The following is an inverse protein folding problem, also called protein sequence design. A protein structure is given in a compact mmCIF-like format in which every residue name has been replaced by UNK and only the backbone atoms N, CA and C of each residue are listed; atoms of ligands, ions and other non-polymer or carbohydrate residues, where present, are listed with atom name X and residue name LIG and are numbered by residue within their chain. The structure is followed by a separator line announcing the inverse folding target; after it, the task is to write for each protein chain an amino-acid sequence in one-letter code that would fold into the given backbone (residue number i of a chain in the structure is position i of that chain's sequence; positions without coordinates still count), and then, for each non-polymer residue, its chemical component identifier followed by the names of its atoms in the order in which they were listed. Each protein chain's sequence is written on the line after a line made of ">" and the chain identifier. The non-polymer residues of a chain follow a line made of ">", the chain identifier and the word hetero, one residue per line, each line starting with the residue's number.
data_IF_105752364155
#
_entry.id   IF_105752364155
#
_cell.length_a   1.000
_cell.length_b   1.000
_cell.length_c   1.000
_cell.angle_alpha   90.00
_cell.angle_beta   90.00
_cell.angle_gamma   90.00
#
_symmetry.space_group_name_H-M   'P 1'
#
loop_
_entity.id
_entity.type
_entity.pdbx_description
1 polymer ?
#
# COMPACT_ATOMS: atom_id res chain seq x y z
N UNK A 1 -14.19 -2.48 -11.05
CA UNK A 1 -14.01 -2.19 -9.79
C UNK A 1 -14.98 -2.94 -8.90
N UNK A 2 -16.06 -3.04 -9.60
CA UNK A 2 -16.71 -4.02 -8.78
C UNK A 2 -17.52 -5.33 -9.37
N UNK A 3 -16.85 -6.45 -8.86
CA UNK A 3 -17.55 -7.63 -8.94
C UNK A 3 -19.08 -8.12 -9.32
N UNK A 4 -19.67 -8.86 -9.71
CA UNK A 4 -20.81 -9.29 -10.10
C UNK A 4 -21.68 -8.84 -8.53
N UNK A 5 -20.69 -9.80 -7.55
CA UNK A 5 -21.32 -9.20 -6.22
C UNK A 5 -21.96 -7.79 -5.87
N UNK A 6 -21.26 -6.61 -6.30
CA UNK A 6 -21.19 -5.54 -6.26
C UNK A 6 -22.51 -4.84 -7.08
N UNK A 7 -23.02 -5.35 -8.56
CA UNK A 7 -23.88 -4.99 -9.32
C UNK A 7 -25.29 -4.73 -8.53
N UNK A 8 -25.64 -5.38 -7.68
CA UNK A 8 -26.81 -4.84 -7.20
C UNK A 8 -27.00 -3.78 -5.68
N UNK A 9 -25.61 -3.38 -5.38
CA UNK A 9 -25.60 -2.12 -4.99
C UNK A 9 -25.73 -0.83 -5.51
N UNK A 10 -24.90 -1.36 -6.86
CA UNK A 10 -25.01 -0.18 -8.12
C UNK A 10 -26.30 0.13 -8.39
N UNK A 11 -27.19 -0.77 -8.80
CA UNK A 11 -27.80 -0.89 -9.14
C UNK A 11 -29.50 0.00 -8.33
N UNK A 12 -29.08 -0.27 -6.79
CA UNK A 12 -29.59 0.83 -5.75
C UNK A 12 -29.52 2.51 -5.69
N UNK A 13 -28.10 2.77 -6.19
CA UNK A 13 -27.35 4.10 -6.25
C UNK A 13 -26.57 4.13 -4.78
N UNK A 14 -25.23 4.87 -4.37
CA UNK A 14 -24.38 4.63 -3.57
C UNK A 14 -24.23 6.37 -3.39
N UNK A 15 -25.13 6.72 -2.36
CA UNK A 15 -24.73 8.25 -1.98
C UNK A 15 -23.58 8.68 -1.68
N UNK A 16 -22.92 8.16 -0.90
CA UNK A 16 -21.42 8.71 -1.05
C UNK A 16 -20.32 7.40 -1.41
N UNK A 17 -19.43 7.71 -1.89
CA UNK A 17 -18.21 6.68 -2.32
C UNK A 17 -16.96 8.23 -1.41
N UNK A 18 -15.61 7.55 -0.64
CA UNK A 18 -14.70 7.68 -0.19
C UNK A 18 -14.02 6.54 -0.62
N UNK A 19 -12.92 7.45 -1.71
CA UNK A 19 -11.67 6.96 -2.35
C UNK A 19 -10.05 7.41 -2.67
N UNK A 20 -9.17 7.40 -2.74
CA UNK A 20 -7.77 7.68 -2.62
C UNK A 20 -7.37 7.36 -4.22
N UNK A 21 -7.83 6.51 -5.27
CA UNK A 21 -7.53 6.28 -6.29
C UNK A 21 -7.45 7.28 -7.69
N UNK A 22 -6.48 7.60 -8.14
CA UNK A 22 -6.72 8.79 -9.01
C UNK A 22 -8.17 7.69 -9.83
N UNK A 23 -8.43 6.98 -10.41
CA UNK A 23 -8.93 6.00 -11.19
C UNK A 23 -10.18 6.09 -11.18
N UNK A 24 -11.14 6.90 -9.69
CA UNK A 24 -12.16 6.90 -9.57
C UNK A 24 -13.01 7.07 -10.70
N UNK A 25 -14.45 5.92 -10.76
CA UNK A 25 -14.97 6.11 -11.65
C UNK A 25 -16.43 7.33 -11.53
N UNK A 26 -16.47 7.75 -9.95
CA UNK A 26 -17.61 8.71 -9.79
C UNK A 26 -18.92 8.11 -9.70
N UNK A 27 -19.15 6.92 -9.56
CA UNK A 27 -20.49 6.25 -9.28
C UNK A 27 -21.41 5.91 -8.29
N UNK A 28 -21.27 7.24 -7.15
CA UNK A 28 -21.50 8.03 -6.56
C UNK A 28 -22.07 9.23 -6.72
N UNK A 29 -23.24 9.71 -5.90
CA UNK A 29 -23.66 10.70 -5.74
C UNK A 29 -22.92 11.90 -5.37
N UNK A 30 -22.01 11.38 -4.08
CA UNK A 30 -21.41 12.39 -3.58
C UNK A 30 -20.08 11.93 -3.59
N UNK A 31 -18.68 11.97 -3.80
CA UNK A 31 -17.43 11.68 -3.91
C UNK A 31 -16.37 12.20 -2.95
N UNK A 32 -15.77 12.21 -2.04
CA UNK A 32 -14.92 12.34 -1.50
C UNK A 32 -13.64 11.92 -1.81
N UNK A 33 -12.28 12.43 -2.85
CA UNK A 33 -11.60 11.99 -3.29
C UNK A 33 -10.18 12.62 -3.36
N UNK A 34 -8.86 12.01 -2.52
CA UNK A 34 -8.05 12.24 -2.41
C UNK A 34 -6.80 11.54 -2.87
N UNK A 35 -6.24 11.37 -4.37
CA UNK A 35 -5.60 10.93 -4.56
C UNK A 35 -4.15 11.15 -4.23
N UNK A 36 -3.91 12.38 -3.35
CA UNK A 36 -2.26 12.72 -2.56
C UNK A 36 -1.96 11.65 -1.08
N UNK A 37 -3.30 11.27 -1.06
CA UNK A 37 -3.24 10.21 0.49
C UNK A 37 -2.34 8.51 -0.08
N UNK A 38 -1.94 8.02 0.83
CA UNK A 38 -1.42 7.04 0.64
C UNK A 38 -2.82 5.76 0.96
N UNK A 39 -3.55 5.95 1.20
CA UNK A 39 -4.74 4.73 1.85
C UNK A 39 -5.91 5.60 1.86
N UNK A 40 -7.28 5.01 1.46
CA UNK A 40 -8.22 5.53 2.07
C UNK A 40 -8.26 5.35 3.93
N UNK A 41 -7.74 4.53 4.39
CA UNK A 41 -7.64 4.98 6.05
C UNK A 41 -7.23 6.06 6.32
N UNK A 42 -6.72 6.75 5.86
CA UNK A 42 -6.11 8.39 6.50
C UNK A 42 -7.07 9.13 5.99
N UNK A 43 -7.89 8.99 4.99
CA UNK A 43 -9.52 9.92 4.50
C UNK A 43 -10.51 9.56 5.77
N UNK A 44 -10.26 8.11 5.81
CA UNK A 44 -10.95 7.89 6.93
C UNK A 44 -10.97 8.50 8.49
N UNK A 45 -9.84 8.48 8.83
CA UNK A 45 -9.49 9.07 10.17
C UNK A 45 -9.56 10.05 9.75
N UNK A 46 -9.15 11.28 9.05
CA UNK A 46 -9.43 12.45 9.19
C UNK A 46 -11.49 13.07 9.14
N UNK A 47 -12.00 12.37 8.81
CA UNK A 47 -13.47 12.40 8.89
C UNK A 47 -14.01 11.58 10.35
N UNK A 48 -13.29 10.80 11.04
CA UNK A 48 -13.98 10.04 12.08
C UNK A 48 -13.60 10.49 13.35
N UNK A 49 -12.02 11.29 13.67
CA UNK A 49 -11.80 12.60 14.50
C UNK A 49 -12.65 13.79 14.19
N UNK A 50 -13.56 14.13 13.55
CA UNK A 50 -14.04 15.33 13.46
C UNK A 50 -15.91 14.95 13.99
N UNK A 51 -16.12 13.62 13.78
CA UNK A 51 -17.54 13.20 14.65
C UNK A 51 -17.31 12.57 16.23
N UNK A 52 -15.79 12.49 16.59
CA UNK A 52 -15.70 11.89 18.05
C UNK A 52 -14.39 11.23 18.09
N UNK A 53 -14.08 10.92 19.26
CA UNK A 53 -12.77 10.93 19.52
C UNK A 53 -12.61 8.73 19.00
N UNK A 54 -12.01 8.86 18.33
CA UNK A 54 -11.11 7.79 17.74
C UNK A 54 -10.82 6.86 18.68
N UNK A 55 -11.27 5.38 19.25
CA UNK A 55 -11.00 4.66 19.63
C UNK A 55 -10.44 3.50 19.27
N UNK A 56 -9.63 2.68 20.29
CA UNK A 56 -8.82 1.84 19.77
C UNK A 56 -9.30 0.32 18.63
N UNK A 57 -10.93 0.59 19.20
CA UNK A 57 -11.75 -0.47 18.40
C UNK A 57 -11.64 0.40 16.71
N UNK A 58 -11.71 1.50 16.74
CA UNK A 58 -11.42 2.82 15.43
C UNK A 58 -10.54 2.13 14.99
N UNK A 59 -9.32 2.58 15.81
CA UNK A 59 -8.14 2.97 15.04
C UNK A 59 -7.60 1.65 14.76
N UNK A 60 -7.61 0.29 15.06
CA UNK A 60 -7.06 -1.19 15.42
C UNK A 60 -7.59 -1.09 13.41
N UNK A 61 -8.49 -1.13 13.06
CA UNK A 61 -9.04 -1.37 11.77
C UNK A 61 -8.49 -0.15 10.47
N UNK A 62 -8.33 1.31 11.06
CA UNK A 62 -7.94 2.06 10.19
C UNK A 62 -6.20 2.28 9.82
N UNK A 63 -5.59 1.33 10.99
CA UNK A 63 -4.20 1.38 11.01
C UNK A 63 -4.11 0.03 9.95
N UNK A 64 -4.62 -0.98 10.27
CA UNK A 64 -4.87 -2.20 9.13
C UNK A 64 -4.39 -1.38 7.49
N UNK A 65 -5.71 -1.15 7.31
CA UNK A 65 -5.95 -0.32 6.30
C UNK A 65 -4.58 0.52 5.40
N UNK A 66 -3.95 1.21 6.83
CA UNK A 66 -3.15 2.30 6.23
C UNK A 66 -1.97 1.37 6.40
N UNK A 67 -1.69 0.61 6.90
CA UNK A 67 -0.60 -0.15 6.67
C UNK A 67 -0.10 -1.05 5.69
N UNK A 68 -1.52 -1.60 4.89
CA UNK A 68 -1.34 -2.50 4.26
C UNK A 68 -1.14 -1.75 2.47
N UNK A 69 -1.91 -0.73 2.79
CA UNK A 69 -1.67 -0.15 1.32
C UNK A 69 -0.30 0.48 1.14
N UNK A 70 -0.09 0.76 2.17
CA UNK A 70 1.56 1.59 2.20
C UNK A 70 2.69 0.54 2.17
N UNK A 71 2.05 -0.60 2.13
CA UNK A 71 3.36 -2.01 2.30
C UNK A 71 4.09 -1.63 3.71
N UNK A 72 3.40 -1.84 4.65
CA UNK A 72 4.36 -1.16 6.23
C UNK A 72 5.17 -0.12 6.44
N UNK A 73 4.64 0.67 5.21
CA UNK A 73 5.06 2.06 5.58
C UNK A 73 6.46 2.23 4.10
N UNK A 74 6.55 0.85 3.58
CA UNK A 74 7.67 0.57 2.24
C UNK A 74 7.25 1.10 0.77
N UNK A 75 6.39 1.61 0.63
CA UNK A 75 6.02 2.11 -0.39
C UNK A 75 6.22 3.19 -0.88
N UNK A 76 6.38 3.76 -2.32
CA UNK A 76 6.71 5.15 -2.74
C UNK A 76 5.80 6.05 -2.46
N UNK A 77 4.35 5.70 -2.19
CA UNK A 77 2.97 6.73 -1.94
C UNK A 77 3.42 6.81 -0.15
N UNK A 78 4.11 6.30 0.69
CA UNK A 78 3.99 6.69 2.23
C UNK A 78 4.38 8.24 2.40
N UNK A 79 3.88 8.98 2.83
CA UNK A 79 4.27 10.32 3.33
C UNK A 79 4.05 10.57 4.74
N UNK A 80 4.91 11.63 5.43
CA UNK A 80 5.26 12.22 6.07
C UNK A 80 3.73 11.94 6.92
N UNK A 81 2.47 12.35 6.64
CA UNK A 81 1.05 12.52 7.15
C UNK A 81 0.49 11.14 6.88
N UNK A 82 1.07 10.20 6.43
CA UNK A 82 0.53 8.89 6.92
C UNK A 82 1.51 8.81 8.41
N UNK A 83 2.75 8.58 8.33
CA UNK A 83 3.30 8.88 9.54
C UNK A 83 2.52 8.90 10.62
N UNK A 84 1.78 10.46 10.76
CA UNK A 84 1.22 10.91 11.93
C UNK A 84 0.03 10.59 11.62
N UNK A 85 -0.77 9.65 11.45
CA UNK A 85 -2.11 9.34 11.07
C UNK A 85 -1.54 7.70 11.98
N UNK A 86 -0.40 7.13 11.31
CA UNK A 86 -0.27 5.84 11.72
C UNK A 86 0.22 5.80 13.20
N UNK A 87 1.04 7.12 13.38
CA UNK A 87 1.35 7.30 15.15
C UNK A 87 -0.14 7.82 16.19
N UNK A 88 -0.83 8.92 15.58
CA UNK A 88 -2.05 8.68 16.31
C UNK A 88 -3.08 7.53 16.31
N UNK A 89 -2.91 6.91 15.49
CA UNK A 89 -3.47 5.31 15.74
C UNK A 89 -3.14 4.38 16.62
N UNK A 90 -1.80 4.73 16.99
CA UNK A 90 -1.12 3.90 18.07
C UNK A 90 -1.09 4.25 19.09
N UNK A 91 -1.20 5.72 19.43
CA UNK A 91 -1.25 6.38 20.85
C UNK A 91 -2.64 6.00 21.69
N UNK A 92 -3.56 5.53 20.43
CA UNK A 92 -4.86 4.31 20.96
C UNK A 92 -4.34 2.95 21.75
N UNK A 93 -3.49 2.68 21.41
CA UNK A 93 -2.74 1.88 22.92
C UNK A 93 -3.16 0.36 21.33
N UNK A 94 -3.40 -0.03 20.41
CA UNK A 94 -3.47 -0.58 19.47
C UNK A 94 -2.04 -1.32 19.18
N UNK A 95 -2.17 -2.93 19.42
CA UNK A 95 -1.35 -3.47 19.22
C UNK A 95 -0.75 -3.78 17.70
N UNK A 96 -0.19 -2.41 17.10
CA UNK A 96 0.38 -2.29 16.37
C UNK A 96 2.13 -3.18 15.41
N UNK A 97 2.55 -3.87 16.35
CA UNK A 97 3.81 -4.71 16.57
C UNK A 97 2.98 -6.07 15.62
N UNK A 98 2.53 -6.76 16.64
CA UNK A 98 1.63 -7.88 16.45
C UNK A 98 0.76 -7.69 15.20
N UNK A 99 0.04 -6.74 15.02
CA UNK A 99 -0.91 -6.59 13.36
C UNK A 99 0.19 -6.72 12.54
N UNK A 100 1.49 -5.64 12.51
CA UNK A 100 2.22 -5.44 11.35
C UNK A 100 3.32 -6.91 11.36
N UNK A 101 3.26 -7.57 12.67
CA UNK A 101 4.22 -9.49 12.14
C UNK A 101 3.00 -10.03 11.91
N UNK A 102 1.41 -10.03 11.67
CA UNK A 102 0.84 -11.01 11.08
C UNK A 102 0.40 -10.63 9.99
N UNK A 103 0.56 -9.51 9.11
CA UNK A 103 -0.02 -9.01 7.93
C UNK A 103 1.11 -9.20 7.06
N UNK A 104 2.17 -9.15 7.57
CA UNK A 104 3.83 -8.59 7.00
C UNK A 104 5.12 -9.77 6.88
N UNK A 105 5.04 -10.19 8.21
CA UNK A 105 5.92 -11.50 8.83
C UNK A 105 5.74 -12.49 8.74
N UNK A 106 4.32 -12.67 8.84
CA UNK A 106 3.79 -14.82 8.83
C UNK A 106 3.42 -14.79 8.02
N UNK A 107 4.00 -16.17 6.96
CA UNK A 107 3.53 -16.29 6.00
C UNK A 107 3.04 -18.52 6.36
N UNK A 108 1.92 -18.61 5.99
CA UNK A 108 1.11 -19.97 6.18
C UNK A 108 2.32 -20.90 5.54
N UNK A 109 2.23 -22.08 5.77
CA UNK A 109 2.93 -23.71 5.13
C UNK A 109 2.81 -23.52 3.75
N UNK A 110 0.86 -23.36 3.64
CA UNK A 110 0.65 -23.75 1.90
C UNK A 110 1.24 -22.51 1.60
N UNK A 111 0.86 -20.90 1.81
CA UNK A 111 1.74 -19.73 1.09
C UNK A 111 3.54 -20.11 0.87
N UNK A 112 3.75 -20.62 1.72
CA UNK A 112 5.46 -20.83 1.51
C UNK A 112 5.57 -22.45 0.36
N UNK A 113 4.68 -23.35 0.41
CA UNK A 113 4.74 -24.63 -0.03
C UNK A 113 4.23 -23.65 -1.71
N UNK A 114 3.67 -22.84 -1.98
CA UNK A 114 2.86 -22.02 -3.33
C UNK A 114 4.16 -21.22 -3.87
N UNK A 115 4.77 -20.43 -3.20
CA UNK A 115 6.15 -19.84 -3.86
C UNK A 115 7.00 -20.62 -3.91
N UNK A 116 7.47 -21.84 -2.89
CA UNK A 116 8.73 -22.92 -3.43
C UNK A 116 8.41 -23.38 -5.04
N UNK A 117 6.90 -24.06 -5.03
CA UNK A 117 6.68 -24.38 -6.18
C UNK A 117 6.78 -23.46 -7.28
N UNK A 118 6.50 -22.43 -6.93
CA UNK A 118 6.81 -21.37 -8.52
C UNK A 118 8.11 -20.74 -8.67
N UNK A 119 9.12 -20.97 -7.61
CA UNK A 119 10.37 -20.61 -7.68
C UNK A 119 11.35 -21.79 -8.21
N UNK A 120 10.64 -23.30 -7.77
CA UNK A 120 11.66 -24.11 -8.31
C UNK A 120 11.16 -24.30 -9.83
N UNK A 121 9.57 -24.31 -10.20
CA UNK A 121 9.15 -24.38 -11.40
C UNK A 121 9.58 -22.92 -12.38
N UNK A 122 10.06 -22.17 -11.78
CA UNK A 122 10.63 -21.18 -12.48
C UNK A 122 12.12 -21.36 -13.12
N UNK A 123 12.41 -22.23 -13.93
CA UNK A 123 13.46 -22.11 -14.59
C UNK A 123 13.86 -21.08 -15.34
N UNK A 124 14.39 -19.71 -14.97
CA UNK A 124 14.76 -18.82 -15.74
C UNK A 124 16.60 -19.02 -16.35
N UNK A 125 16.73 -19.54 -17.61
CA UNK A 125 18.02 -19.50 -17.65
C UNK A 125 18.47 -17.99 -17.65
N UNK A 126 17.71 -16.75 -17.70
CA UNK A 126 18.07 -15.38 -18.47
C UNK A 126 17.21 -14.52 -17.25
N UNK A 127 17.56 -13.37 -16.65
CA UNK A 127 16.86 -12.29 -16.12
C UNK A 127 16.31 -11.87 -17.20
N UNK A 128 14.93 -12.20 -17.12
CA UNK A 128 13.43 -11.28 -17.27
C UNK A 128 14.14 -10.14 -18.37
N UNK A 129 14.00 -9.76 -19.38
CA UNK A 129 14.26 -8.73 -20.11
C UNK A 129 13.55 -7.55 -19.82
N UNK A 130 12.35 -7.26 -18.62
CA UNK A 130 11.72 -6.19 -18.22
C UNK A 130 12.88 -5.49 -17.08
N UNK A 131 14.03 -5.90 -16.62
CA UNK A 131 15.13 -4.85 -16.20
C UNK A 131 15.81 -4.48 -17.06
N UNK A 132 15.47 -4.04 -18.58
CA UNK A 132 16.24 -2.97 -19.69
C UNK A 132 15.00 -1.58 -19.82
N UNK A 133 13.71 -1.67 -19.06
CA UNK A 133 13.27 -0.41 -19.75
C UNK A 133 13.56 0.68 -18.05
N UNK A 134 13.93 0.52 -17.03
CA UNK A 134 14.37 1.52 -16.19
C UNK A 134 15.09 2.74 -17.26
N UNK A 135 14.95 3.93 -17.73
CA UNK A 135 15.33 5.06 -18.73
C UNK A 135 16.55 5.52 -18.00
N UNK A 136 17.06 5.08 -17.21
CA UNK A 136 18.32 5.77 -16.00
C UNK A 136 19.24 4.76 -15.75
N UNK A 137 19.02 3.85 -15.77
CA UNK A 137 20.84 2.70 -15.65
C UNK A 137 21.50 2.28 -16.50
N UNK A 138 22.52 3.61 -16.83
CA UNK A 138 23.50 3.63 -17.93
C UNK A 138 24.47 3.30 -16.91
N UNK A 139 25.29 2.61 -17.12
CA UNK A 139 26.21 1.69 -16.02
C UNK A 139 27.42 2.92 -16.50
N UNK A 140 28.06 3.67 -15.53
CA UNK A 140 29.13 4.83 -15.64
C UNK A 140 30.35 3.67 -16.10
N UNK A 141 31.17 4.70 -17.38
CA UNK A 141 31.72 4.08 -17.58
C UNK A 141 33.34 4.26 -16.44
N UNK A 142 33.44 3.37 -15.94
CA UNK A 142 35.00 3.49 -15.00
C UNK A 142 36.18 4.27 -16.12
N UNK A 143 36.48 5.69 -16.14
CA UNK A 143 37.50 5.97 -16.54
C UNK A 143 38.44 5.71 -15.96
N UNK A 144 39.23 4.59 -15.96
CA UNK A 144 41.14 4.19 -15.62
C UNK A 144 41.16 5.73 -15.56
N UNK A 145 41.94 6.15 -14.04
CA UNK A 145 42.92 6.80 -14.26
C UNK A 145 43.99 6.33 -14.48
N UNK A 146 44.51 7.18 -15.44
CA UNK A 146 46.05 6.65 -15.56
C UNK A 146 47.20 7.66 -14.72
N UNK A 147 47.57 6.67 -13.83
CA UNK A 147 48.81 7.60 -13.01
C UNK A 147 49.72 7.99 -14.10
N UNK A 148 50.15 8.89 -13.59
CA UNK A 148 51.73 9.75 -14.60
C UNK A 148 52.66 9.16 -13.68
N UNK A 149 53.96 8.81 -15.09
CA UNK A 149 55.33 8.32 -14.45
C UNK A 149 55.79 9.26 -13.35
N UNK A 150 56.72 8.52 -12.30
CA UNK A 150 57.78 9.32 -12.11
C UNK A 150 59.33 9.70 -12.65
#
# INVERSE_FOLDING_TARGET
>A
LFTRAGEPWLARGVDLAIDHHPSQEFFARETCLDAGRAACGELMYDILRQLGPVTADIALPLYVAVSTDCGCFVYGNTSADTHRVAAALMDTGIPAADLNKRHFRTKSFRRLRLESLLTTGARSPSPPSVWRCWPGSRPRRRTRRTSPPL
#
